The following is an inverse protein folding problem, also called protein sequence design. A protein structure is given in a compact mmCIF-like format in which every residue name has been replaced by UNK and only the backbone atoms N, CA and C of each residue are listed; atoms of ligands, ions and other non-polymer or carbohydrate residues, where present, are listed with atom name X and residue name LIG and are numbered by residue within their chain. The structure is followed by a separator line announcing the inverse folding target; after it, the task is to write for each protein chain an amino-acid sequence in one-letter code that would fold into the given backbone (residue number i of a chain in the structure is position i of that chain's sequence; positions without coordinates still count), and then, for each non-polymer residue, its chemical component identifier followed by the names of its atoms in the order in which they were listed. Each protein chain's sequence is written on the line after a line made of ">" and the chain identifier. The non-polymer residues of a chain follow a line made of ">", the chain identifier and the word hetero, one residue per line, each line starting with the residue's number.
data_IF_907639615406
#
_entry.id   IF_907639615406
#
_cell.length_a   1.000
_cell.length_b   1.000
_cell.length_c   1.000
_cell.angle_alpha   90.00
_cell.angle_beta   90.00
_cell.angle_gamma   90.00
#
_symmetry.space_group_name_H-M   'P 1'
#
loop_
_entity.id
_entity.type
_entity.pdbx_description
1 polymer ?
#
# COMPACT_ATOMS: atom_id res chain seq x y z
N UNK A 1 -29.15 -34.47 22.03
CA UNK A 1 -29.34 -32.83 21.69
C UNK A 1 -27.61 -32.49 21.59
N UNK A 2 -27.27 -32.16 20.01
CA UNK A 2 -25.92 -31.94 19.69
C UNK A 2 -25.88 -30.94 18.59
N UNK A 3 -24.83 -30.39 18.59
CA UNK A 3 -24.46 -29.11 17.32
C UNK A 3 -24.89 -27.23 17.97
N UNK A 4 -23.85 -27.15 17.79
CA UNK A 4 -24.45 -25.32 18.65
C UNK A 4 -22.30 -25.11 17.57
N UNK A 5 -22.03 -25.41 16.45
CA UNK A 5 -20.32 -25.40 16.20
C UNK A 5 -20.61 -23.55 15.77
N UNK A 6 -20.29 -22.87 16.72
CA UNK A 6 -19.97 -21.43 16.42
C UNK A 6 -18.28 -21.03 15.59
N UNK A 7 -18.39 -20.65 14.70
CA UNK A 7 -17.98 -19.15 14.02
C UNK A 7 -17.05 -19.58 12.91
N UNK A 8 -16.95 -20.55 12.12
CA UNK A 8 -16.19 -20.34 10.98
C UNK A 8 -16.55 -19.57 9.78
N UNK A 9 -16.82 -18.09 10.05
CA UNK A 9 -17.64 -17.42 8.94
C UNK A 9 -16.89 -15.94 8.32
N UNK A 10 -15.67 -16.22 7.99
CA UNK A 10 -14.86 -15.15 7.15
C UNK A 10 -15.74 -15.72 5.44
N UNK A 11 -17.07 -14.97 5.14
CA UNK A 11 -17.36 -14.68 3.83
C UNK A 11 -16.57 -14.26 3.13
N UNK A 12 -16.35 -14.77 1.44
CA UNK A 12 -15.77 -14.43 0.40
C UNK A 12 -16.23 -13.12 -0.09
N UNK A 13 -15.63 -12.46 -0.27
CA UNK A 13 -14.95 -11.11 -1.65
C UNK A 13 -14.22 -9.77 -1.38
N UNK A 14 -13.31 -10.32 -1.89
CA UNK A 14 -12.33 -9.16 -2.16
C UNK A 14 -10.76 -9.33 -1.84
N UNK A 15 -10.32 -10.40 -3.10
CA UNK A 15 -8.99 -10.65 -3.30
C UNK A 15 -7.89 -9.36 -3.64
N UNK A 16 -8.68 -8.25 -3.75
CA UNK A 16 -8.11 -6.78 -3.62
C UNK A 16 -6.95 -6.62 -2.59
N UNK A 17 -5.79 -7.58 -2.72
CA UNK A 17 -4.36 -7.45 -1.67
C UNK A 17 -4.91 -7.09 0.11
N UNK A 18 -4.94 -8.22 0.86
CA UNK A 18 -4.71 -8.28 1.56
C UNK A 18 -3.04 -8.03 2.12
N UNK A 19 -3.04 -6.91 2.67
CA UNK A 19 -1.61 -6.49 2.83
C UNK A 19 -1.93 -6.26 4.06
N UNK A 20 -0.61 -7.36 4.96
CA UNK A 20 -0.14 -7.00 6.09
C UNK A 20 -0.14 -5.56 6.73
N UNK A 21 -0.15 -4.63 7.46
CA UNK A 21 -0.08 -3.75 7.92
C UNK A 21 1.71 -3.75 8.51
N UNK A 22 2.02 -4.42 8.77
CA UNK A 22 3.98 -4.50 8.68
C UNK A 22 4.17 -4.05 7.20
N UNK A 23 4.03 -4.98 6.46
CA UNK A 23 4.24 -4.89 5.40
C UNK A 23 4.63 -3.14 4.59
N UNK A 24 3.22 -2.50 4.92
CA UNK A 24 3.11 -1.24 4.80
C UNK A 24 4.21 0.30 5.01
N UNK A 25 4.57 -0.49 6.56
CA UNK A 25 5.22 0.46 7.52
C UNK A 25 7.15 -0.19 6.66
N UNK A 26 7.08 -1.11 6.45
CA UNK A 26 8.56 -1.73 5.85
C UNK A 26 8.86 -1.15 4.52
N UNK A 27 8.01 -0.61 4.01
CA UNK A 27 7.83 0.24 2.24
C UNK A 27 7.79 1.84 2.34
N UNK A 28 7.08 2.20 4.06
CA UNK A 28 7.19 3.59 4.18
C UNK A 28 8.91 4.13 4.51
N UNK A 29 9.35 2.99 5.57
CA UNK A 29 10.72 3.19 5.91
C UNK A 29 11.69 3.61 4.48
N UNK A 30 11.75 2.17 4.02
CA UNK A 30 12.84 2.15 2.65
C UNK A 30 12.41 3.50 1.81
N UNK A 31 11.00 3.58 1.58
CA UNK A 31 10.88 5.17 0.78
C UNK A 31 11.44 6.57 1.51
N UNK A 32 11.13 6.05 2.65
CA UNK A 32 12.01 7.23 3.28
C UNK A 32 13.92 7.17 3.41
N UNK A 33 14.60 6.12 3.73
CA UNK A 33 15.65 5.91 3.68
C UNK A 33 16.11 6.77 2.16
N UNK A 34 15.27 6.17 0.90
CA UNK A 34 15.68 6.89 -0.44
C UNK A 34 15.57 8.15 -0.21
N UNK A 35 15.19 8.78 0.39
CA UNK A 35 15.10 10.29 0.51
C UNK A 35 13.20 10.64 -0.33
N UNK A 36 12.40 9.62 -0.71
CA UNK A 36 11.19 9.97 -1.45
C UNK A 36 10.15 10.18 -0.55
N UNK A 37 10.03 9.86 0.99
CA UNK A 37 9.63 10.38 1.85
C UNK A 37 10.34 11.14 3.18
N UNK A 38 9.24 12.02 3.56
CA UNK A 38 10.28 12.27 5.07
C UNK A 38 8.67 12.49 6.23
N UNK A 39 9.22 11.53 7.44
CA UNK A 39 8.20 11.68 8.83
C UNK A 39 8.36 12.29 9.31
N UNK A 40 7.44 12.55 9.97
CA UNK A 40 6.91 13.88 11.13
C UNK A 40 6.40 13.00 12.76
N UNK A 41 6.69 13.17 13.43
CA UNK A 41 6.32 12.68 14.76
C UNK A 41 4.56 13.69 14.77
N UNK A 42 3.93 12.97 14.75
CA UNK A 42 2.30 13.22 15.34
C UNK A 42 2.30 13.67 16.61
N UNK A 43 1.20 14.65 17.09
CA UNK A 43 1.15 14.63 18.37
C UNK A 43 -0.25 13.75 19.20
N UNK A 44 0.28 12.77 20.17
CA UNK A 44 -0.60 12.00 21.23
C UNK A 44 -2.23 12.61 20.86
N UNK A 45 -3.14 12.11 20.50
CA UNK A 45 -4.47 12.88 21.18
C UNK A 45 -4.56 13.35 22.28
N UNK A 46 -5.00 13.95 22.83
CA UNK A 46 -5.87 14.63 23.82
C UNK A 46 -6.54 13.76 24.89
N UNK A 47 -6.98 13.04 24.12
CA UNK A 47 -8.17 11.72 24.57
C UNK A 47 -7.31 10.04 24.99
N UNK A 48 -6.39 10.52 24.58
CA UNK A 48 -5.37 9.05 24.36
C UNK A 48 -5.51 8.47 23.67
N UNK A 49 -3.99 7.78 23.28
CA UNK A 49 -3.87 7.00 21.86
C UNK A 49 -2.27 6.98 21.26
N UNK A 50 -2.41 6.32 20.48
CA UNK A 50 -0.76 6.34 19.85
C UNK A 50 -0.24 7.43 19.16
N UNK A 51 0.96 8.24 19.37
CA UNK A 51 1.50 9.28 18.15
C UNK A 51 1.08 8.74 16.72
N UNK A 52 0.67 9.25 15.75
CA UNK A 52 0.60 8.90 14.43
C UNK A 52 1.90 9.46 13.84
N UNK A 53 2.45 8.65 12.95
CA UNK A 53 3.51 9.22 11.95
C UNK A 53 3.12 9.58 10.71
N UNK A 54 3.35 11.20 10.19
CA UNK A 54 2.67 11.71 9.38
C UNK A 54 3.73 11.56 8.08
N UNK A 55 3.57 11.59 6.80
CA UNK A 55 4.75 11.41 5.92
C UNK A 55 4.74 12.47 5.24
N UNK A 56 5.25 13.04 4.47
CA UNK A 56 5.65 14.04 3.54
C UNK A 56 6.20 13.39 2.07
N UNK A 57 5.63 13.88 0.90
CA UNK A 57 6.28 13.74 -0.04
C UNK A 57 7.45 14.97 -0.68
N UNK A 58 8.62 15.04 -0.73
CA UNK A 58 9.78 15.48 -1.02
C UNK A 58 9.66 15.57 -2.63
N UNK A 59 10.47 16.96 -3.25
CA UNK A 59 10.32 16.85 -4.24
C UNK A 59 10.91 15.82 -5.31
N UNK A 60 12.03 15.07 -4.31
CA UNK A 60 12.74 13.69 -5.10
C UNK A 60 11.64 12.96 -4.86
N UNK A 61 10.72 12.69 -4.07
CA UNK A 61 9.43 11.65 -4.09
C UNK A 61 8.46 11.90 -5.06
N UNK A 62 8.58 13.30 -5.20
CA UNK A 62 7.55 14.01 -6.51
C UNK A 62 7.91 13.23 -7.78
N UNK A 63 9.40 13.09 -8.29
CA UNK A 63 9.99 12.75 -9.47
C UNK A 63 9.76 11.81 -9.86
N UNK A 64 10.34 10.81 -8.11
CA UNK A 64 10.09 9.19 -8.45
C UNK A 64 9.07 8.61 -8.92
N UNK A 65 7.58 8.90 -8.11
CA UNK A 65 6.55 9.02 -8.24
C UNK A 65 6.17 9.01 -9.78
N UNK A 66 6.59 10.46 -10.29
CA UNK A 66 6.11 10.66 -11.74
C UNK A 66 6.97 9.86 -12.90
N UNK A 67 7.87 9.26 -12.82
CA UNK A 67 9.03 8.08 -13.31
C UNK A 67 8.07 6.87 -12.75
N UNK A 68 7.90 6.23 -11.64
CA UNK A 68 6.89 5.44 -11.68
C UNK A 68 5.45 5.12 -12.72
N UNK A 69 4.80 6.06 -12.50
CA UNK A 69 3.65 6.19 -12.89
C UNK A 69 4.09 6.22 -14.72
N UNK A 70 4.94 6.65 -15.27
CA UNK A 70 5.33 7.13 -16.72
C UNK A 70 6.00 5.38 -17.18
N UNK A 71 6.95 4.66 -16.00
CA UNK A 71 7.23 3.51 -16.58
C UNK A 71 6.09 2.31 -16.36
N UNK A 72 5.14 2.61 -15.42
CA UNK A 72 4.00 1.77 -15.34
C UNK A 72 2.90 2.00 -17.21
N UNK A 73 3.09 3.13 -17.21
CA UNK A 73 1.88 3.10 -18.53
C UNK A 73 2.79 2.60 -19.87
N UNK A 74 4.48 2.75 -19.64
CA UNK A 74 4.92 2.15 -20.90
C UNK A 74 4.91 0.64 -20.90
N UNK A 75 4.88 -0.10 -19.35
CA UNK A 75 4.50 -1.25 -19.32
C UNK A 75 3.09 -2.14 -19.62
N UNK A 76 2.27 -1.09 -19.47
CA UNK A 76 1.17 -1.36 -19.85
C UNK A 76 1.09 -1.57 -21.39
N UNK A 77 1.37 -0.11 -22.11
CA UNK A 77 1.11 -0.14 -23.77
C UNK A 77 1.87 -1.11 -24.27
N UNK A 78 3.08 -1.68 -23.78
CA UNK A 78 3.68 -2.92 -24.20
C UNK A 78 3.11 -4.08 -24.23
N UNK A 79 2.61 -4.49 -23.07
CA UNK A 79 1.70 -5.50 -22.91
C UNK A 79 0.42 -5.22 -23.45
N UNK A 80 0.09 -4.70 -23.78
CA UNK A 80 -0.91 -4.74 -24.55
C UNK A 80 -1.19 -5.30 -25.92
N UNK A 81 -0.28 -5.41 -26.84
CA UNK A 81 -0.25 -6.23 -27.73
C UNK A 81 0.31 -7.73 -27.67
N UNK A 82 0.56 -7.95 -26.65
CA UNK A 82 1.23 -9.67 -25.92
C UNK A 82 -0.16 -10.15 -25.15
N UNK A 83 -0.86 -9.90 -24.83
CA UNK A 83 -2.34 -10.10 -24.36
C UNK A 83 -3.30 -10.63 -24.93
N UNK A 84 -3.12 -10.05 -26.57
CA UNK A 84 -4.01 -9.96 -27.37
C UNK A 84 -3.68 -11.86 -28.21
N UNK A 85 -3.00 -11.98 -27.92
CA UNK A 85 -2.03 -13.31 -28.86
C UNK A 85 -3.65 -14.48 -28.28
N UNK A 86 -4.82 -14.73 -27.63
CA UNK A 86 -5.27 -16.04 -27.27
C UNK A 86 -6.43 -15.47 -27.05
N UNK A 87 -6.96 -15.50 -28.82
CA UNK A 87 -8.35 -16.27 -28.97
C UNK A 87 -8.19 -16.76 -30.35
#
# INVERSE_FOLDING_TARGET
>A
MRAGDAGSRFPQRDIASFTPIGSVYITLDRLEDKGHLASKPGRPPQWGGQARRYYGLPAAGQRALRQAFETSRRLQQTAEPLWEFKT
#
